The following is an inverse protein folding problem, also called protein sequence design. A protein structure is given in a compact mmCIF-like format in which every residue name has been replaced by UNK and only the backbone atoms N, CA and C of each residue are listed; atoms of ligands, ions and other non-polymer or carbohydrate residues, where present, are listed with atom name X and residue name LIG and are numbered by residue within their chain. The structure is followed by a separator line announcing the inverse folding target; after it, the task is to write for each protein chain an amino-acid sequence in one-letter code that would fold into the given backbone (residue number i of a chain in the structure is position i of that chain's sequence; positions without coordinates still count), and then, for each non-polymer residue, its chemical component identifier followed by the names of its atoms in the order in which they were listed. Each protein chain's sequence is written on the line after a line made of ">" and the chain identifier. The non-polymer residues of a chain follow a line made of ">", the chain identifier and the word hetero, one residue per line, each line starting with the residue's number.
data_IF_288823323668
#
_entry.id   IF_288823323668
#
_cell.length_a   1.000
_cell.length_b   1.000
_cell.length_c   1.000
_cell.angle_alpha   90.00
_cell.angle_beta   90.00
_cell.angle_gamma   90.00
#
_symmetry.space_group_name_H-M   'P 1'
#
loop_
_entity.id
_entity.type
_entity.pdbx_description
1 polymer ?
#
# COMPACT_ATOMS: atom_id res chain seq x y z
N UNK A 1 -17.97 -19.70 15.04
CA UNK A 1 -16.80 -20.29 14.92
C UNK A 1 -16.29 -20.38 13.45
N UNK A 2 -15.76 -19.32 13.18
CA UNK A 2 -15.38 -18.95 11.49
C UNK A 2 -13.67 -19.25 11.17
N UNK A 3 -13.26 -20.49 10.84
CA UNK A 3 -11.77 -20.34 10.17
C UNK A 3 -11.20 -19.23 9.65
N UNK A 4 -9.57 -19.29 9.98
CA UNK A 4 -9.36 -17.83 8.77
C UNK A 4 -9.41 -18.21 7.92
N UNK A 5 -9.51 -16.95 7.07
CA UNK A 5 -9.77 -16.97 5.34
C UNK A 5 -7.93 -17.24 4.95
N UNK A 6 -7.01 -17.24 5.73
CA UNK A 6 -5.66 -17.00 5.25
C UNK A 6 -5.40 -18.21 4.68
N UNK A 7 -5.93 -19.45 4.96
CA UNK A 7 -5.42 -21.21 4.47
C UNK A 7 -6.08 -21.24 3.15
N UNK A 8 -6.83 -20.45 3.07
CA UNK A 8 -7.66 -20.47 1.59
C UNK A 8 -7.06 -19.99 0.77
N UNK A 9 -5.96 -19.05 0.45
CA UNK A 9 -5.29 -18.55 -0.28
C UNK A 9 -3.85 -18.85 -0.50
N UNK A 10 -3.57 -19.61 0.83
CA UNK A 10 -2.40 -20.90 0.11
C UNK A 10 -2.90 -22.03 -0.25
N UNK A 11 -3.94 -22.22 -0.24
CA UNK A 11 -4.67 -23.91 -0.57
C UNK A 11 -4.77 -23.90 -2.09
N UNK A 12 -5.54 -22.27 -2.34
CA UNK A 12 -5.98 -22.27 -4.01
C UNK A 12 -4.25 -21.70 -5.08
N UNK A 13 -3.50 -20.94 -4.57
CA UNK A 13 -1.96 -21.38 -4.88
C UNK A 13 -1.60 -22.43 -5.27
N UNK A 14 -1.64 -23.89 -4.13
CA UNK A 14 -1.21 -24.78 -4.02
C UNK A 14 -1.24 -25.45 -5.19
N UNK A 15 -3.18 -25.75 -5.84
CA UNK A 15 -3.88 -26.77 -6.68
C UNK A 15 -3.58 -26.51 -8.19
N UNK A 16 -2.79 -25.55 -8.62
CA UNK A 16 -2.64 -25.14 -9.98
C UNK A 16 -1.26 -26.27 -10.04
N UNK A 17 -0.32 -26.83 -9.49
CA UNK A 17 0.65 -27.47 -9.29
C UNK A 17 1.06 -28.86 -10.03
N UNK A 18 -0.19 -29.71 -10.62
CA UNK A 18 -0.23 -30.58 -11.33
C UNK A 18 0.31 -31.34 -12.68
N UNK A 19 0.37 -29.98 -13.48
CA UNK A 19 0.37 -30.28 -14.81
C UNK A 19 1.21 -30.09 -15.88
N UNK A 20 2.67 -29.55 -15.66
CA UNK A 20 4.09 -29.03 -16.24
C UNK A 20 4.96 -29.28 -15.22
N UNK A 21 5.07 -30.35 -15.67
CA UNK A 21 6.60 -30.86 -15.48
C UNK A 21 6.79 -31.89 -16.53
N UNK A 22 7.70 -31.83 -17.90
CA UNK A 22 8.42 -32.71 -18.83
C UNK A 22 9.57 -31.88 -19.28
N UNK A 23 10.71 -32.64 -19.33
CA UNK A 23 12.01 -31.94 -19.96
C UNK A 23 12.78 -31.12 -20.88
N UNK A 24 13.78 -30.26 -20.22
CA UNK A 24 14.69 -30.10 -21.09
C UNK A 24 15.91 -29.66 -20.64
N UNK A 25 17.00 -30.20 -21.29
CA UNK A 25 18.47 -30.78 -20.17
C UNK A 25 19.18 -29.09 -19.76
N UNK A 26 19.74 -29.26 -18.49
CA UNK A 26 20.63 -28.08 -18.14
C UNK A 26 21.62 -27.68 -18.54
N UNK A 27 21.76 -26.38 -18.22
CA UNK A 27 22.92 -25.79 -19.08
C UNK A 27 23.71 -25.40 -17.76
N UNK A 28 25.24 -25.22 -18.36
CA UNK A 28 26.69 -25.22 -17.61
C UNK A 28 26.52 -24.07 -16.39
N UNK A 29 27.24 -24.51 -15.70
CA UNK A 29 27.25 -24.07 -14.35
C UNK A 29 28.28 -23.12 -14.06
N UNK A 30 27.50 -21.48 -14.32
CA UNK A 30 28.19 -20.27 -14.15
C UNK A 30 27.05 -19.03 -14.34
N UNK A 31 27.05 -18.73 -12.86
CA UNK A 31 26.45 -17.65 -13.03
C UNK A 31 24.62 -17.22 -13.26
N UNK A 32 24.39 -18.29 -13.71
CA UNK A 32 22.67 -18.49 -14.04
C UNK A 32 21.87 -18.81 -12.63
N UNK A 33 21.46 -17.76 -12.17
CA UNK A 33 20.77 -18.23 -11.01
C UNK A 33 19.43 -17.69 -11.68
N UNK A 34 18.35 -19.17 -11.83
CA UNK A 34 17.46 -19.33 -12.84
C UNK A 34 16.33 -18.13 -12.02
N UNK A 35 16.55 -17.24 -13.19
CA UNK A 35 15.20 -16.04 -12.74
C UNK A 35 13.81 -16.36 -12.95
N UNK A 36 13.59 -17.83 -13.37
CA UNK A 36 12.48 -18.48 -13.24
C UNK A 36 11.67 -18.64 -11.83
N UNK A 37 12.81 -18.14 -10.42
CA UNK A 37 12.16 -17.97 -9.45
C UNK A 37 11.98 -16.49 -9.09
N UNK A 38 12.01 -15.67 -9.24
CA UNK A 38 11.85 -14.54 -9.11
C UNK A 38 10.13 -13.96 -9.97
N UNK A 39 9.17 -14.24 -9.08
CA UNK A 39 7.87 -13.84 -9.50
C UNK A 39 7.92 -12.57 -9.31
N UNK A 40 7.08 -11.62 -10.14
CA UNK A 40 6.59 -10.54 -10.00
C UNK A 40 4.57 -10.27 -10.36
N UNK A 41 4.35 -9.63 -9.54
CA UNK A 41 3.02 -9.53 -10.23
C UNK A 41 2.20 -8.20 -9.63
N UNK A 42 1.40 -7.83 -10.16
CA UNK A 42 0.85 -6.40 -9.71
C UNK A 42 -0.97 -6.88 -9.66
N UNK A 43 -1.39 -6.56 -8.35
CA UNK A 43 -3.10 -6.60 -8.64
C UNK A 43 -3.58 -4.90 -7.15
N UNK A 44 -4.62 -5.11 -7.62
CA UNK A 44 -5.64 -3.55 -7.07
C UNK A 44 -6.47 -4.31 -5.85
N UNK A 45 -6.94 -4.08 -4.51
CA UNK A 45 -7.86 -4.29 -3.98
C UNK A 45 -9.43 -5.08 -4.42
N UNK A 46 -9.99 -4.42 -5.53
CA UNK A 46 -10.78 -4.51 -6.24
C UNK A 46 -11.05 -4.55 -8.09
N UNK A 47 -11.48 -5.01 -8.75
CA UNK A 47 -11.87 -4.71 -9.83
C UNK A 47 -12.76 -3.41 -10.47
N UNK A 48 -13.33 -3.21 -9.57
CA UNK A 48 -14.35 -1.81 -9.61
C UNK A 48 -14.34 -0.71 -9.03
N UNK A 49 -14.19 0.27 -9.36
CA UNK A 49 -13.97 1.39 -8.78
C UNK A 49 -15.11 2.66 -9.05
N UNK A 50 -15.49 3.62 -8.17
CA UNK A 50 -15.89 4.67 -8.65
C UNK A 50 -15.11 5.75 -8.86
N UNK A 51 -15.58 6.58 -9.77
CA UNK A 51 -14.85 7.94 -10.34
C UNK A 51 -14.34 8.94 -9.10
N UNK A 52 -13.13 9.36 -9.15
CA UNK A 52 -12.57 9.76 -8.06
C UNK A 52 -12.32 8.87 -6.62
N UNK A 53 -12.75 7.88 -6.79
CA UNK A 53 -11.77 7.03 -5.75
C UNK A 53 -10.57 6.63 -5.92
N UNK A 54 -9.55 6.91 -5.38
CA UNK A 54 -7.98 6.35 -5.60
C UNK A 54 -8.02 4.76 -5.40
N UNK A 55 -7.21 4.67 -6.62
CA UNK A 55 -6.83 3.26 -7.17
C UNK A 55 -5.39 2.52 -6.47
N UNK A 56 -5.65 1.81 -5.55
CA UNK A 56 -4.07 0.97 -4.65
C UNK A 56 -4.00 -0.42 -5.40
N UNK A 57 -2.53 0.00 -6.30
CA UNK A 57 -1.89 -1.07 -6.92
C UNK A 57 -0.80 -1.40 -6.09
N UNK A 58 -0.70 -2.84 -6.25
CA UNK A 58 0.18 -3.28 -4.96
C UNK A 58 1.20 -4.33 -6.12
N UNK A 59 2.27 -4.51 -5.31
CA UNK A 59 3.08 -4.61 -6.81
C UNK A 59 3.98 -5.92 -5.74
N UNK A 60 3.91 -6.93 -6.40
CA UNK A 60 4.83 -7.70 -5.33
C UNK A 60 5.73 -8.52 -6.03
N UNK A 61 6.84 -9.06 -5.34
CA UNK A 61 8.33 -9.22 -5.79
C UNK A 61 8.43 -10.79 -4.75
N UNK A 62 8.50 -11.73 -5.39
CA UNK A 62 8.38 -12.88 -4.79
C UNK A 62 9.34 -13.91 -5.58
N UNK A 63 10.10 -14.42 -4.16
CA UNK A 63 11.67 -15.32 -4.16
C UNK A 63 10.77 -16.34 -4.20
N UNK A 64 11.00 -17.31 -4.81
CA UNK A 64 10.78 -19.49 -4.84
C UNK A 64 11.93 -19.97 -4.68
N UNK A 65 12.71 -19.18 -4.92
CA UNK A 65 13.81 -20.18 -4.57
C UNK A 65 14.16 -20.42 -3.03
N UNK A 66 14.38 -21.70 -2.90
CA UNK A 66 14.90 -22.30 -1.26
C UNK A 66 16.20 -22.46 -1.07
N UNK A 67 16.49 -21.40 -1.99
CA UNK A 67 18.55 -21.11 -1.19
C UNK A 67 18.98 -19.83 -1.94
N UNK A 68 18.41 -19.31 -2.70
CA UNK A 68 19.04 -17.58 -3.40
C UNK A 68 18.38 -17.10 -2.14
N UNK A 69 19.18 -16.08 -2.08
CA UNK A 69 18.53 -14.50 -1.89
C UNK A 69 18.67 -13.43 -3.20
N UNK A 70 17.99 -12.99 -3.48
CA UNK A 70 18.12 -12.11 -4.63
C UNK A 70 18.09 -10.62 -3.80
N UNK A 71 19.24 -9.55 -4.33
CA UNK A 71 19.36 -8.67 -4.32
C UNK A 71 18.39 -7.80 -5.31
N UNK A 72 17.70 -7.32 -4.82
CA UNK A 72 16.70 -5.77 -5.87
C UNK A 72 17.04 -4.35 -5.29
N UNK A 73 17.86 -3.81 -6.16
CA UNK A 73 18.55 -2.44 -6.25
C UNK A 73 17.85 -1.70 -7.37
N UNK A 74 16.71 -0.38 -7.06
CA UNK A 74 16.02 0.33 -7.41
C UNK A 74 16.11 1.71 -6.70
N UNK A 75 15.85 2.41 -7.56
CA UNK A 75 15.04 4.19 -7.08
C UNK A 75 13.75 3.96 -6.29
N UNK A 76 12.63 2.66 -7.09
CA UNK A 76 11.50 2.30 -7.04
C UNK A 76 10.46 3.09 -6.73
N UNK A 77 10.59 4.15 -8.16
CA UNK A 77 9.57 5.60 -7.90
C UNK A 77 9.31 5.52 -9.51
N UNK A 78 8.23 6.31 -9.68
CA UNK A 78 7.76 6.45 -11.07
C UNK A 78 8.00 7.14 -11.74
N UNK A 79 8.81 8.19 -11.11
CA UNK A 79 9.53 8.88 -12.11
C UNK A 79 11.17 8.66 -12.38
N UNK A 80 11.78 7.69 -11.58
CA UNK A 80 12.90 7.20 -11.89
C UNK A 80 12.82 5.97 -13.14
N UNK A 81 12.61 4.57 -12.11
CA UNK A 81 13.31 3.15 -12.64
C UNK A 81 11.90 2.26 -12.83
N UNK A 82 10.52 2.89 -12.08
CA UNK A 82 9.11 2.62 -11.84
C UNK A 82 8.76 3.04 -12.76
N UNK A 83 7.75 2.22 -13.92
CA UNK A 83 7.00 2.73 -14.68
C UNK A 83 5.72 2.05 -14.83
N UNK A 84 4.54 3.35 -14.29
CA UNK A 84 3.04 2.72 -14.71
C UNK A 84 2.34 3.71 -15.42
N UNK A 85 1.95 3.08 -16.92
CA UNK A 85 1.10 3.17 -17.98
C UNK A 85 -0.50 2.96 -17.16
N UNK A 86 -1.11 4.41 -17.65
CA UNK A 86 -2.59 3.57 -16.94
C UNK A 86 -3.18 4.44 -19.05
N UNK A 87 -4.30 3.92 -19.22
CA UNK A 87 -4.99 3.76 -20.66
C UNK A 87 -6.08 3.19 -20.48
N UNK A 88 -7.53 4.20 -21.17
CA UNK A 88 -9.00 3.88 -20.65
C UNK A 88 -8.78 3.09 -22.04
N UNK A 89 -9.62 2.03 -21.95
CA UNK A 89 -9.56 1.40 -23.59
C UNK A 89 -10.08 2.20 -24.48
N UNK A 90 -9.25 1.79 -26.09
CA UNK A 90 -9.13 2.35 -26.96
C UNK A 90 -8.36 3.47 -26.65
N UNK A 91 -7.32 4.33 -25.89
CA UNK A 91 -6.72 5.33 -25.91
C UNK A 91 -5.49 4.94 -25.59
N UNK A 92 -4.61 5.67 -26.08
CA UNK A 92 -2.68 5.66 -25.96
C UNK A 92 -2.63 5.38 -24.49
N UNK A 93 -2.16 4.47 -23.83
CA UNK A 93 -1.58 4.59 -22.62
C UNK A 93 -0.30 5.63 -22.65
N UNK A 94 -1.23 6.68 -21.19
CA UNK A 94 -0.05 7.48 -20.41
C UNK A 94 0.73 6.93 -19.65
N UNK A 95 2.12 7.38 -19.75
CA UNK A 95 3.00 7.17 -17.88
C UNK A 95 2.64 8.30 -17.40
N UNK A 96 2.28 7.44 -16.07
CA UNK A 96 1.75 8.14 -14.89
C UNK A 96 3.25 8.92 -14.18
N UNK A 97 3.00 9.92 -13.87
CA UNK A 97 4.34 10.58 -12.92
C UNK A 97 3.70 10.59 -11.18
N UNK A 98 2.59 11.18 -10.94
CA UNK A 98 1.93 11.09 -9.76
C UNK A 98 2.05 12.70 -9.48
N UNK A 99 2.42 13.86 -11.12
CA UNK A 99 3.18 14.98 -10.82
C UNK A 99 4.43 15.11 -10.23
N UNK A 100 5.23 14.34 -10.42
CA UNK A 100 6.72 13.77 -9.76
C UNK A 100 7.35 14.09 -11.24
N UNK A 101 7.86 14.71 -11.43
CA UNK A 101 8.79 14.98 -12.98
C UNK A 101 10.15 14.46 -12.62
N UNK A 102 11.15 15.32 -11.56
CA UNK A 102 11.96 15.59 -11.07
C UNK A 102 12.14 14.81 -9.78
N UNK A 103 12.62 14.17 -9.38
CA UNK A 103 13.13 13.66 -7.92
C UNK A 103 14.28 12.39 -7.76
N UNK A 104 15.55 13.16 -7.68
CA UNK A 104 16.00 12.27 -7.15
C UNK A 104 16.01 11.66 -5.85
N UNK A 105 15.62 10.42 -6.16
CA UNK A 105 15.52 9.52 -4.84
C UNK A 105 16.80 8.81 -4.71
N UNK A 106 17.19 8.39 -3.49
CA UNK A 106 18.33 7.48 -3.29
C UNK A 106 17.59 5.98 -3.71
N UNK A 107 18.92 5.12 -3.93
CA UNK A 107 18.70 4.07 -4.61
C UNK A 107 18.43 3.00 -3.37
N UNK A 108 17.34 2.40 -3.38
CA UNK A 108 16.71 1.15 -1.73
C UNK A 108 17.47 -0.11 -2.87
N UNK A 109 18.36 -0.76 -1.82
CA UNK A 109 18.57 -2.06 -1.86
C UNK A 109 17.79 -2.94 -1.34
N UNK A 110 16.63 -3.71 -1.82
CA UNK A 110 16.17 -5.00 -0.56
C UNK A 110 16.82 -6.35 -1.23
N UNK A 111 17.01 -6.86 0.13
CA UNK A 111 16.89 -8.34 -0.03
C UNK A 111 15.91 -8.98 0.38
N UNK A 112 15.89 -10.31 -0.48
CA UNK A 112 14.23 -11.05 -0.44
C UNK A 112 15.07 -12.39 -0.24
N UNK A 113 15.22 -12.61 0.81
CA UNK A 113 15.67 -14.29 1.18
C UNK A 113 14.91 -15.24 0.34
N UNK A 114 15.03 -16.53 0.70
CA UNK A 114 14.18 -17.67 0.00
C UNK A 114 12.62 -17.74 0.42
N UNK A 115 12.20 -17.67 -0.39
CA UNK A 115 10.71 -18.55 -0.35
C UNK A 115 9.87 -16.98 0.17
N UNK A 116 10.44 -16.04 0.51
CA UNK A 116 10.06 -14.64 0.89
C UNK A 116 9.74 -13.99 -0.09
N UNK A 117 8.69 -12.77 0.02
CA UNK A 117 8.25 -12.00 -0.59
C UNK A 117 7.90 -10.52 -0.28
N UNK A 118 8.08 -9.48 -1.46
CA UNK A 118 8.43 -8.32 -0.83
C UNK A 118 7.01 -7.46 -1.88
N UNK A 119 6.47 -6.65 -0.75
CA UNK A 119 5.16 -5.67 -1.39
C UNK A 119 5.75 -4.27 -1.66
N UNK A 120 5.64 -3.43 -2.71
CA UNK A 120 5.27 -2.45 -3.02
C UNK A 120 3.79 -1.84 -3.16
N UNK A 121 3.26 -0.68 -2.81
CA UNK A 121 1.72 0.24 -2.51
C UNK A 121 2.21 0.75 -3.35
N UNK A 122 1.13 1.44 -4.69
CA UNK A 122 1.35 3.10 -5.24
C UNK A 122 -0.62 3.25 -5.22
N UNK A 123 -1.04 4.24 -4.32
CA UNK A 123 -2.02 4.95 -4.69
C UNK A 123 -2.33 6.04 -5.60
N UNK A 124 -2.65 5.70 -7.02
CA UNK A 124 -2.69 6.41 -8.10
C UNK A 124 -4.22 7.09 -7.82
N UNK A 125 -4.03 8.37 -7.74
CA UNK A 125 -5.06 9.53 -7.51
C UNK A 125 -4.84 10.74 -8.94
N UNK A 126 -3.88 11.53 -8.05
CA UNK A 126 -2.80 12.90 -8.82
C UNK A 126 -2.13 12.73 -10.44
N UNK A 127 -2.90 13.62 -11.24
CA UNK A 127 -2.26 13.66 -12.53
C UNK A 127 -2.48 15.28 -12.23
N UNK A 128 -1.29 16.27 -12.26
CA UNK A 128 -1.61 17.22 -12.46
C UNK A 128 -1.93 17.86 -13.73
N UNK A 129 -1.55 17.21 -15.13
CA UNK A 129 -2.02 17.78 -16.25
C UNK A 129 -3.42 17.62 -16.76
N UNK A 130 -4.09 17.19 -15.56
CA UNK A 130 -5.98 16.84 -16.24
C UNK A 130 -6.53 17.98 -15.39
N UNK A 131 -7.78 18.52 -15.56
CA UNK A 131 -8.05 19.97 -15.28
C UNK A 131 -9.20 19.70 -13.63
N UNK A 132 -9.79 18.45 -13.45
CA UNK A 132 -9.57 18.26 -11.98
C UNK A 132 -8.94 17.61 -11.24
N UNK A 133 -7.56 17.24 -11.80
CA UNK A 133 -6.59 16.88 -11.37
C UNK A 133 -6.45 15.36 -10.88
N UNK A 134 -7.95 14.68 -11.15
CA UNK A 134 -7.65 12.92 -10.86
C UNK A 134 -7.33 12.59 -12.11
N UNK A 135 -6.47 11.49 -12.24
CA UNK A 135 -5.63 10.00 -13.22
C UNK A 135 -6.79 9.58 -13.71
N UNK A 136 -8.02 9.05 -12.87
CA UNK A 136 -9.09 8.26 -13.58
C UNK A 136 -10.33 9.28 -13.59
N UNK A 137 -10.25 10.46 -14.24
CA UNK A 137 -11.18 11.25 -14.63
C UNK A 137 -12.69 11.07 -14.91
N UNK A 138 -12.67 9.83 -15.81
CA UNK A 138 -13.79 9.41 -16.60
C UNK A 138 -14.06 8.06 -16.26
N UNK A 139 -15.72 7.97 -16.28
CA UNK A 139 -16.11 5.99 -16.30
C UNK A 139 -15.46 5.18 -17.45
N UNK A 140 -15.54 3.75 -17.51
CA UNK A 140 -14.77 3.21 -18.66
C UNK A 140 -13.76 1.93 -17.85
N UNK A 141 -13.59 1.09 -18.71
CA UNK A 141 -12.36 -0.20 -18.85
C UNK A 141 -11.02 1.10 -18.79
N UNK A 142 -10.03 0.70 -17.66
CA UNK A 142 -9.07 0.99 -17.81
C UNK A 142 -8.31 -0.10 -17.75
N UNK A 143 -6.81 -0.19 -18.46
CA UNK A 143 -5.69 -0.73 -18.28
C UNK A 143 -4.59 -0.19 -17.39
N UNK A 144 -4.12 -0.82 -16.46
CA UNK A 144 -2.90 -0.19 -15.44
C UNK A 144 -1.66 -1.03 -16.12
N UNK A 145 -0.54 -0.80 -16.63
CA UNK A 145 0.61 -2.09 -16.57
C UNK A 145 1.71 -1.11 -15.90
N UNK A 146 2.82 -2.18 -14.86
CA UNK A 146 3.68 -1.83 -14.41
C UNK A 146 5.19 -2.58 -14.87
N UNK A 147 5.63 -1.68 -14.92
CA UNK A 147 7.07 -1.97 -15.20
C UNK A 147 8.53 -1.55 -14.20
N UNK A 148 9.37 -2.27 -13.53
CA UNK A 148 10.37 -1.85 -13.07
C UNK A 148 11.98 -2.22 -13.52
N UNK A 149 12.58 -1.00 -14.19
CA UNK A 149 14.16 -1.16 -14.39
C UNK A 149 14.81 -1.37 -13.57
N UNK A 150 15.01 -2.66 -12.49
CA UNK A 150 16.03 -2.85 -11.72
C UNK A 150 17.34 -3.38 -11.96
N UNK A 151 18.52 -3.48 -10.92
CA UNK A 151 19.21 -4.19 -11.10
C UNK A 151 19.16 -5.47 -9.87
N UNK A 152 19.06 -6.81 -10.70
CA UNK A 152 18.95 -7.96 -9.81
C UNK A 152 20.29 -8.58 -9.97
N UNK A 153 21.00 -8.75 -8.16
CA UNK A 153 22.33 -9.02 -8.37
C UNK A 153 23.15 -8.69 -8.85
N UNK A 154 22.85 -7.36 -8.89
CA UNK A 154 23.53 -6.09 -9.46
C UNK A 154 23.36 -6.01 -10.93
N UNK A 155 23.00 -6.96 -11.30
CA UNK A 155 22.55 -7.15 -13.08
C UNK A 155 21.36 -6.40 -13.56
N UNK A 156 21.37 -5.28 -14.41
CA UNK A 156 20.07 -4.38 -14.92
C UNK A 156 19.16 -5.28 -15.18
N UNK A 157 17.83 -5.10 -15.31
CA UNK A 157 16.76 -6.23 -15.82
C UNK A 157 15.65 -5.05 -15.99
N UNK A 158 14.78 -5.45 -16.63
CA UNK A 158 13.39 -5.24 -16.96
C UNK A 158 12.41 -6.30 -16.30
N UNK A 159 11.47 -5.76 -15.13
CA UNK A 159 10.84 -6.53 -14.25
C UNK A 159 9.02 -6.14 -14.93
N UNK A 160 8.44 -6.76 -16.10
CA UNK A 160 7.40 -6.68 -16.29
C UNK A 160 6.56 -7.24 -15.67
N UNK A 161 4.94 -6.48 -14.97
CA UNK A 161 4.29 -7.10 -13.45
C UNK A 161 2.76 -6.89 -14.49
N UNK A 162 1.79 -7.90 -14.07
CA UNK A 162 0.66 -7.97 -14.62
C UNK A 162 -0.16 -7.03 -14.69
N UNK A 163 -0.65 -7.48 -16.24
CA UNK A 163 -1.83 -6.22 -16.54
C UNK A 163 -2.71 -6.32 -15.68
N UNK A 164 -3.23 -5.05 -15.11
CA UNK A 164 -4.50 -4.43 -13.98
C UNK A 164 -5.82 -3.96 -14.85
N UNK A 165 -6.44 -4.93 -14.74
CA UNK A 165 -8.25 -3.80 -15.46
C UNK A 165 -9.08 -3.98 -14.55
N UNK A 166 -9.08 -2.37 -14.46
CA UNK A 166 -10.37 -1.76 -13.68
C UNK A 166 -11.69 -1.26 -14.18
N UNK A 167 -12.54 -0.97 -13.63
CA UNK A 167 -13.78 -0.64 -14.16
C UNK A 167 -14.09 0.54 -13.53
N UNK A 168 -13.90 1.77 -13.92
CA UNK A 168 -14.60 2.82 -13.35
C UNK A 168 -16.27 3.07 -13.36
N UNK A 169 -16.98 3.24 -12.20
CA UNK A 169 -18.13 3.40 -12.69
C UNK A 169 -18.95 4.63 -12.47
N UNK A 170 -19.68 5.19 -12.93
CA UNK A 170 -20.73 6.26 -12.52
C UNK A 170 -20.86 6.59 -11.26
N UNK A 171 -20.59 7.63 -10.34
CA UNK A 171 -21.34 8.12 -9.32
C UNK A 171 -22.79 7.54 -8.89
N UNK A 172 -23.13 7.43 -8.07
CA UNK A 172 -24.66 7.36 -7.52
C UNK A 172 -24.67 9.29 -7.21
N UNK A 173 -25.81 9.62 -7.13
CA UNK A 173 -26.29 11.03 -6.63
C UNK A 173 -26.09 11.44 -5.95
N UNK A 174 -25.76 10.39 -4.61
CA UNK A 174 -24.78 10.69 -3.17
C UNK A 174 -23.57 10.80 -3.20
N UNK A 175 -22.80 10.10 -4.20
CA UNK A 175 -21.09 10.15 -4.61
C UNK A 175 -21.39 11.46 -5.24
N UNK A 176 -22.35 11.74 -6.20
CA UNK A 176 -21.80 12.68 -6.75
C UNK A 176 -21.64 13.85 -6.00
N UNK A 177 -22.35 14.47 -4.84
CA UNK A 177 -22.53 15.18 -4.01
C UNK A 177 -21.06 15.80 -3.26
N UNK A 178 -20.60 14.39 -2.98
CA UNK A 178 -19.41 14.02 -2.42
C UNK A 178 -18.12 14.63 -3.66
N UNK A 179 -18.89 13.67 -4.92
CA UNK A 179 -17.47 14.55 -6.18
C UNK A 179 -17.40 15.94 -6.49
N UNK A 180 -18.35 16.38 -6.17
CA UNK A 180 -18.99 18.10 -6.17
C UNK A 180 -17.98 18.55 -4.51
N UNK A 181 -17.64 17.94 -3.74
CA UNK A 181 -16.48 18.99 -2.40
C UNK A 181 -15.18 18.46 -3.29
N UNK A 182 -14.64 17.48 -4.19
CA UNK A 182 -13.34 16.87 -3.64
C UNK A 182 -12.92 17.13 -5.04
N UNK A 183 -13.21 16.61 -6.27
CA UNK A 183 -12.97 17.27 -7.86
C UNK A 183 -12.27 18.40 -8.31
N UNK A 184 -11.13 18.58 -7.17
CA UNK A 184 -10.22 19.41 -7.52
C UNK A 184 -9.01 19.21 -7.42
N UNK A 185 -7.90 19.88 -8.42
CA UNK A 185 -6.39 19.28 -8.05
C UNK A 185 -5.75 18.82 -6.85
N UNK A 186 -5.97 19.73 -6.06
CA UNK A 186 -5.56 19.66 -4.47
C UNK A 186 -6.06 18.60 -3.70
N UNK A 187 -7.35 18.54 -3.75
CA UNK A 187 -7.93 17.05 -3.34
C UNK A 187 -7.25 15.94 -3.68
N UNK A 188 -7.09 15.58 -5.71
CA UNK A 188 -6.17 14.32 -5.80
C UNK A 188 -5.45 14.60 -5.28
N UNK A 189 -4.23 15.44 -5.19
CA UNK A 189 -2.63 15.33 -4.73
C UNK A 189 -2.82 15.03 -2.69
N UNK A 190 -3.69 15.43 -2.19
CA UNK A 190 -3.81 15.25 -0.94
C UNK A 190 -4.18 14.14 -0.73
N UNK A 191 -5.19 13.05 -1.75
CA UNK A 191 -5.54 11.84 -1.57
C UNK A 191 -4.20 11.27 -1.81
N UNK A 192 -3.35 11.54 -2.85
CA UNK A 192 -1.87 10.89 -3.29
C UNK A 192 -0.92 11.09 -2.50
N UNK A 193 -0.70 11.60 -1.71
CA UNK A 193 -0.03 11.65 -0.52
C UNK A 193 -0.36 11.42 1.00
N UNK A 194 -1.59 11.33 1.11
CA UNK A 194 -2.23 10.66 2.20
C UNK A 194 -2.06 12.01 3.47
N UNK A 195 -1.61 13.18 3.01
CA UNK A 195 -2.00 14.36 4.11
C UNK A 195 -2.64 15.38 3.35
N UNK A 196 -3.84 15.92 4.74
CA UNK A 196 -4.59 16.88 4.12
C UNK A 196 -3.46 18.44 3.91
N UNK A 197 -3.56 19.59 3.31
CA UNK A 197 -2.87 20.62 3.27
C UNK A 197 -4.26 21.12 4.21
N UNK A 198 -3.61 22.81 4.53
CA UNK A 198 -4.34 24.14 5.04
C UNK A 198 -5.67 24.42 4.41
N UNK A 199 -5.06 24.49 2.87
CA UNK A 199 -6.16 25.17 1.78
C UNK A 199 -7.34 23.71 1.48
N UNK A 200 -6.88 22.99 1.76
CA UNK A 200 -8.17 21.81 1.80
C UNK A 200 -8.42 21.20 3.49
N UNK A 201 -7.76 21.41 4.25
CA UNK A 201 -8.42 21.20 5.54
C UNK A 201 -9.95 20.86 5.44
N UNK A 202 -10.74 22.20 5.30
CA UNK A 202 -12.38 22.50 5.74
C UNK A 202 -13.10 21.53 5.01
N UNK A 203 -12.93 21.22 3.51
CA UNK A 203 -13.35 20.36 2.40
C UNK A 203 -13.56 19.00 3.25
N UNK A 204 -11.96 18.62 3.82
CA UNK A 204 -12.05 17.22 4.49
C UNK A 204 -13.21 17.36 5.51
N UNK A 205 -13.11 18.44 6.20
CA UNK A 205 -13.59 18.17 7.41
C UNK A 205 -15.43 18.28 7.02
N UNK A 206 -16.08 18.75 6.02
CA UNK A 206 -17.20 19.49 5.51
C UNK A 206 -17.51 17.69 5.05
N UNK A 207 -16.52 17.23 4.30
CA UNK A 207 -17.01 15.69 3.86
C UNK A 207 -17.45 14.70 5.36
N UNK A 208 -16.25 14.83 5.43
CA UNK A 208 -16.30 13.26 6.95
C UNK A 208 -17.72 13.94 7.74
N UNK A 209 -17.75 15.16 8.03
CA UNK A 209 -19.46 15.64 8.85
C UNK A 209 -20.48 15.15 8.34
N UNK A 210 -20.79 15.60 6.40
CA UNK A 210 -22.24 15.62 6.15
C UNK A 210 -22.49 14.62 5.19
N UNK A 211 -21.05 13.31 4.96
CA UNK A 211 -21.03 12.32 4.37
C UNK A 211 -20.20 11.22 5.09
N UNK A 212 -20.23 10.96 6.43
CA UNK A 212 -19.24 10.06 7.24
C UNK A 212 -19.47 8.25 6.64
N UNK A 213 -20.42 8.36 5.97
CA UNK A 213 -20.74 6.65 5.25
C UNK A 213 -20.06 6.96 3.64
N UNK A 214 -19.77 7.89 3.49
CA UNK A 214 -19.31 8.10 1.59
C UNK A 214 -17.91 6.82 1.54
N UNK A 215 -17.33 6.64 0.57
CA UNK A 215 -16.47 5.74 0.35
C UNK A 215 -14.81 6.70 0.72
N UNK A 216 -15.10 8.06 0.39
CA UNK A 216 -14.12 9.04 0.92
C UNK A 216 -14.33 9.46 2.34
N UNK A 217 -15.08 9.17 2.99
CA UNK A 217 -14.78 9.35 4.24
C UNK A 217 -13.78 9.35 5.14
N UNK A 218 -13.26 7.41 5.31
CA UNK A 218 -12.31 7.41 5.63
C UNK A 218 -10.69 7.80 5.60
N UNK A 219 -10.95 8.30 4.19
CA UNK A 219 -9.58 8.88 3.44
C UNK A 219 -9.57 10.39 4.22
N UNK A 220 -10.83 11.08 4.41
CA UNK A 220 -10.83 12.52 5.08
C UNK A 220 -10.32 12.42 6.52
N UNK A 221 -11.13 11.79 6.76
CA UNK A 221 -10.99 11.13 8.82
C UNK A 221 -9.22 10.96 8.76
N UNK A 222 -8.58 10.41 8.01
CA UNK A 222 -7.17 9.58 7.80
C UNK A 222 -6.12 10.75 7.48
N UNK A 223 -6.84 11.78 6.23
CA UNK A 223 -5.87 13.10 5.69
C UNK A 223 -6.16 13.82 6.97
N UNK A 224 -7.12 14.31 7.80
CA UNK A 224 -7.25 15.65 9.01
C UNK A 224 -6.18 14.61 10.19
N UNK A 225 -6.45 13.56 10.42
CA UNK A 225 -5.53 13.09 11.68
C UNK A 225 -3.99 12.79 11.09
N UNK A 226 -3.72 12.39 10.47
CA UNK A 226 -2.78 12.82 9.75
C UNK A 226 -1.57 14.45 10.12
N UNK A 227 -2.70 14.79 9.56
CA UNK A 227 -2.08 16.66 9.50
C UNK A 227 -2.54 16.71 11.04
N UNK A 228 -3.32 16.44 11.85
CA UNK A 228 -2.79 16.47 13.47
C UNK A 228 -1.82 16.10 14.25
N UNK A 229 -1.42 14.61 13.40
CA UNK A 229 -0.39 13.98 13.89
C UNK A 229 1.02 14.61 13.76
N UNK A 230 0.92 15.17 12.10
CA UNK A 230 2.31 16.25 12.18
C UNK A 230 2.65 17.87 13.31
N UNK A 231 1.27 18.19 13.07
CA UNK A 231 1.23 19.47 13.92
C UNK A 231 1.18 19.59 15.38
N UNK A 232 0.82 18.28 16.03
CA UNK A 232 0.14 18.00 17.32
C UNK A 232 1.78 18.27 18.33
N UNK A 233 1.39 18.66 19.58
CA UNK A 233 2.48 18.94 20.28
C UNK A 233 1.97 18.18 21.45
N UNK A 234 2.30 17.35 22.44
CA UNK A 234 1.62 17.03 23.75
C UNK A 234 0.92 15.94 23.60
N UNK A 235 -0.48 15.54 23.79
CA UNK A 235 -1.18 15.19 24.22
C UNK A 235 -2.00 14.26 22.74
N UNK A 236 -1.15 13.07 22.48
CA UNK A 236 -1.35 12.67 21.22
C UNK A 236 -2.68 11.36 21.71
N UNK A 237 -3.42 11.57 22.54
CA UNK A 237 -4.40 10.28 22.98
C UNK A 237 -5.39 10.44 22.42
N UNK A 238 -6.39 11.53 22.44
CA UNK A 238 -7.43 12.11 21.05
C UNK A 238 -7.33 11.47 19.81
N UNK A 239 -5.88 11.37 19.64
CA UNK A 239 -5.27 11.37 18.47
C UNK A 239 -5.45 9.97 18.19
N UNK A 240 -4.88 9.26 18.83
CA UNK A 240 -4.90 7.68 18.78
C UNK A 240 -6.68 7.32 19.00
N UNK A 241 -7.11 7.26 20.14
CA UNK A 241 -8.36 7.24 19.52
C UNK A 241 -9.42 7.22 18.41
N UNK A 242 -8.69 8.46 17.49
CA UNK A 242 -9.59 8.68 16.01
C UNK A 242 -8.80 7.53 15.23
N UNK A 243 -7.59 7.50 15.54
CA UNK A 243 -6.86 6.45 14.37
C UNK A 243 -7.84 4.92 15.13
N UNK A 244 -8.11 4.85 16.35
CA UNK A 244 -9.00 3.51 16.79
C UNK A 244 -10.41 3.40 16.32
N UNK A 245 -11.28 4.74 16.20
CA UNK A 245 -11.98 4.22 15.18
C UNK A 245 -11.97 4.66 14.38
N UNK A 246 -11.32 4.86 13.17
CA UNK A 246 -11.26 4.59 11.68
C UNK A 246 -11.00 3.18 12.09
N UNK A 247 -9.72 2.85 12.23
CA UNK A 247 -9.51 1.36 12.07
C UNK A 247 -11.19 0.28 12.12
N UNK A 248 -12.14 0.86 13.57
CA UNK A 248 -13.19 0.37 13.41
C UNK A 248 -14.15 0.64 12.97
N UNK A 249 -14.75 1.50 12.50
CA UNK A 249 -15.20 2.10 11.81
C UNK A 249 -15.53 1.89 10.40
N UNK A 250 -14.06 1.57 9.49
CA UNK A 250 -13.91 1.51 8.38
C UNK A 250 -13.27 0.19 8.50
N UNK A 251 -13.68 -1.22 8.51
CA UNK A 251 -12.86 -1.84 8.59
C UNK A 251 -12.06 -2.54 7.36
N UNK A 252 -12.69 -2.09 6.22
CA UNK A 252 -12.18 -2.40 4.72
C UNK A 252 -11.34 -1.68 3.73
N UNK A 253 -10.84 -0.36 4.91
CA UNK A 253 -10.99 0.56 3.97
C UNK A 253 -9.11 0.00 3.82
N UNK A 254 -8.64 0.48 2.46
CA UNK A 254 -7.79 -0.15 1.80
C UNK A 254 -6.10 0.68 2.53
N UNK A 255 -6.17 1.38 3.38
CA UNK A 255 -5.46 2.17 4.00
C UNK A 255 -5.68 1.51 5.27
N UNK A 256 -5.71 0.57 5.92
CA UNK A 256 -6.00 0.17 6.99
C UNK A 256 -4.62 0.40 7.96
N UNK A 257 -3.87 -0.43 6.97
CA UNK A 257 -2.04 -0.73 7.79
C UNK A 257 -1.80 1.03 8.21
N UNK A 258 -1.70 1.99 7.64
CA UNK A 258 -1.47 3.06 7.55
C UNK A 258 -2.44 4.01 8.49
N UNK A 259 -3.38 3.36 9.20
CA UNK A 259 -3.93 4.06 10.61
C UNK A 259 -3.64 3.22 11.59
N UNK A 260 -2.98 1.79 11.43
CA UNK A 260 -2.82 1.18 12.36
C UNK A 260 -1.12 1.83 12.76
N UNK A 261 -0.95 1.67 11.95
CA UNK A 261 0.53 2.50 12.02
C UNK A 261 0.90 4.09 12.61
N UNK A 262 -0.45 4.60 12.17
CA UNK A 262 -0.42 5.97 12.85
C UNK A 262 -1.34 6.15 13.90
N UNK A 263 -1.28 5.38 15.02
CA UNK A 263 -2.12 4.98 15.63
C UNK A 263 -1.33 4.84 16.83
N UNK A 264 -0.05 3.82 16.40
CA UNK A 264 0.97 2.78 16.94
C UNK A 264 1.93 4.36 17.54
N UNK A 265 2.15 5.08 16.89
CA UNK A 265 3.13 6.57 16.44
C UNK A 265 2.50 7.13 17.34
N UNK A 266 0.69 7.23 17.59
CA UNK A 266 0.69 8.25 18.73
C UNK A 266 0.81 7.98 20.34
N UNK A 267 0.29 6.13 20.45
CA UNK A 267 0.80 5.81 21.20
C UNK A 267 2.25 5.97 21.96
N UNK A 268 3.38 6.58 21.02
CA UNK A 268 4.74 5.61 20.91
C UNK A 268 5.19 6.87 21.80
N UNK A 269 4.37 8.28 21.05
CA UNK A 269 5.23 9.77 21.18
C UNK A 269 4.01 10.14 22.53
N UNK A 270 3.30 9.08 22.59
CA UNK A 270 2.66 9.75 24.37
C UNK A 270 3.50 8.79 25.49
N UNK A 271 4.36 7.74 24.94
CA UNK A 271 5.53 7.25 26.13
C UNK A 271 4.58 6.00 26.21
N UNK A 272 3.53 5.22 25.52
CA UNK A 272 2.48 4.30 26.09
C UNK A 272 2.99 3.15 25.44
N UNK A 273 3.94 2.27 25.36
CA UNK A 273 4.60 1.09 24.57
C UNK A 273 3.45 0.26 24.39
N UNK A 274 3.15 -0.27 25.34
CA UNK A 274 2.49 -1.35 25.31
C UNK A 274 0.97 -0.85 23.85
N UNK A 275 0.53 0.02 24.41
CA UNK A 275 -0.67 0.32 23.65
C UNK A 275 -0.43 0.41 22.24
N UNK A 276 1.13 1.19 21.82
CA UNK A 276 1.94 0.79 20.50
C UNK A 276 2.46 -0.52 20.07
N UNK A 277 2.75 -1.33 20.93
CA UNK A 277 2.70 -2.22 20.60
C UNK A 277 1.92 -3.31 20.19
N UNK A 278 0.60 -3.28 20.94
CA UNK A 278 -0.67 -3.65 20.23
C UNK A 278 -1.14 -3.78 18.70
N UNK A 279 -1.05 -2.26 18.78
CA UNK A 279 -1.02 -1.87 17.18
C UNK A 279 -0.11 -2.66 16.31
N UNK A 280 1.14 -2.54 16.51
CA UNK A 280 2.10 -3.01 15.58
C UNK A 280 1.68 -4.26 15.81
N UNK A 281 1.68 -5.28 16.50
CA UNK A 281 1.43 -7.10 16.45
C UNK A 281 -0.17 -6.91 15.26
N UNK A 282 -0.96 -5.86 15.40
CA UNK A 282 -2.00 -6.40 14.67
C UNK A 282 -1.41 -6.13 13.15
N UNK A 283 -0.89 -4.98 12.94
CA UNK A 283 0.18 -4.84 11.79
C UNK A 283 0.53 -6.37 10.96
N UNK A 284 1.50 -6.93 11.76
CA UNK A 284 2.26 -7.96 11.46
C UNK A 284 1.26 -9.30 11.16
N UNK A 285 0.11 -9.27 11.86
CA UNK A 285 -0.71 -10.42 11.86
C UNK A 285 -1.66 -10.14 10.93
N UNK A 286 -2.05 -9.15 10.25
CA UNK A 286 -3.20 -8.88 9.27
C UNK A 286 -2.61 -8.09 8.25
N UNK A 287 -1.42 -7.34 8.14
CA UNK A 287 -0.94 -6.73 7.09
C UNK A 287 0.75 -6.84 7.12
N UNK A 288 0.97 -8.55 6.94
CA UNK A 288 2.86 -9.11 7.11
C UNK A 288 3.26 -8.30 5.66
N UNK A 289 2.66 -7.97 5.10
CA UNK A 289 3.39 -7.18 3.59
C UNK A 289 3.40 -5.86 3.44
N UNK A 290 3.21 -5.10 4.55
CA UNK A 290 2.62 -3.64 4.52
C UNK A 290 3.98 -2.90 4.50
N UNK A 291 3.96 -1.54 4.19
CA UNK A 291 5.41 -0.89 3.67
C UNK A 291 5.71 -0.78 5.58
N UNK A 292 4.93 -0.67 6.65
CA UNK A 292 5.16 -0.26 7.72
C UNK A 292 5.97 -1.41 8.31
N UNK A 293 5.95 -2.24 7.64
CA UNK A 293 6.45 -3.59 8.53
C UNK A 293 8.04 -3.39 8.94
N UNK A 294 8.67 -3.06 8.29
CA UNK A 294 10.27 -2.48 8.69
C UNK A 294 10.68 -1.52 9.88
N UNK A 295 10.03 -0.37 9.54
CA UNK A 295 9.52 0.47 10.54
C UNK A 295 8.88 0.31 12.08
N UNK A 296 7.54 -0.52 12.07
CA UNK A 296 6.86 -1.17 12.93
C UNK A 296 8.16 -2.41 13.52
N UNK A 297 9.05 -3.13 13.14
CA UNK A 297 9.44 -3.91 13.50
C UNK A 297 11.01 -3.62 14.43
N UNK A 298 11.36 -2.29 13.92
CA UNK A 298 12.24 -1.42 14.85
C UNK A 298 11.68 -0.58 16.40
N UNK A 299 10.15 -0.05 15.92
CA UNK A 299 9.26 0.41 17.23
C UNK A 299 9.21 -0.74 17.94
N UNK A 300 8.96 -2.24 17.35
CA UNK A 300 8.93 -3.51 18.00
C UNK A 300 10.24 -4.14 19.36
N UNK A 301 11.02 -3.57 18.44
CA UNK A 301 12.44 -4.01 18.46
C UNK A 301 12.82 -3.38 20.15
N UNK A 302 12.90 -1.81 19.49
CA UNK A 302 12.74 -0.86 20.98
C UNK A 302 12.02 -1.16 22.17
N UNK A 303 11.12 -1.83 22.36
CA UNK A 303 10.10 -1.86 23.44
C UNK A 303 10.87 -2.94 24.12
N UNK A 304 10.82 -3.92 23.07
CA UNK A 304 11.74 -5.25 23.83
C UNK A 304 13.04 -4.90 23.98
N UNK A 305 13.85 -4.51 23.98
CA UNK A 305 15.08 -3.99 24.43
C UNK A 305 14.80 -3.35 25.49
N UNK A 306 13.54 -2.45 25.95
CA UNK A 306 13.28 -1.90 27.03
C UNK A 306 12.63 -2.09 27.82
N UNK A 307 11.50 -2.87 27.76
CA UNK A 307 10.77 -3.48 28.88
C UNK A 307 11.22 -5.12 29.19
N UNK A 308 11.99 -5.57 28.83
CA UNK A 308 12.23 -7.12 28.25
C UNK A 308 11.90 -8.06 28.05
N UNK A 309 12.28 -8.94 26.98
CA UNK A 309 11.60 -9.93 26.37
C UNK A 309 10.51 -10.10 26.99
N UNK A 310 10.47 -10.84 28.27
CA UNK A 310 9.86 -12.14 29.32
C UNK A 310 8.41 -11.10 29.31
N UNK A 311 8.27 -9.88 29.69
CA UNK A 311 7.31 -9.48 29.73
C UNK A 311 6.49 -9.03 28.90
N UNK A 312 7.01 -9.13 27.63
CA UNK A 312 6.06 -8.41 26.34
C UNK A 312 5.52 -9.86 25.97
N UNK A 313 6.50 -11.68 25.95
CA UNK A 313 5.91 -12.19 25.48
C UNK A 313 5.48 -13.62 26.79
N UNK A 314 5.32 -13.11 27.73
CA UNK A 314 4.37 -13.70 28.82
C UNK A 314 2.98 -14.36 28.59
N UNK A 315 2.55 -15.58 28.15
CA UNK A 315 1.59 -16.12 27.62
C UNK A 315 -0.22 -15.37 27.87
N UNK A 316 -0.22 -15.30 28.99
CA UNK A 316 -1.52 -13.76 29.17
C UNK A 316 -1.67 -12.51 28.35
N UNK A 317 -0.53 -12.18 27.57
CA UNK A 317 -0.92 -10.89 26.72
C UNK A 317 -1.41 -11.83 25.01
N UNK A 318 -1.23 -12.83 24.73
CA UNK A 318 -1.54 -13.61 23.08
C UNK A 318 -2.82 -13.89 23.43
N UNK A 319 -3.76 -13.47 24.08
CA UNK A 319 -5.07 -14.65 24.85
C UNK A 319 -5.84 -13.18 24.71
N UNK A 320 -6.24 -12.06 24.81
CA UNK A 320 -7.11 -11.19 24.16
C UNK A 320 -7.45 -10.85 23.00
#
# INVERSE_FOLDING_TARGET
>A
MGKPLARTCALLLALSISVLADAAPAPDRGDLVSLTQLRTFAFTNKTEYVLGEPVLVKLVFANWSHEDTFELQGYWHPANDFEILVARSGEIPERYTAGIKDILVPATTYLLPPLSLRTRRWLLCHEPERENGFLLDQPGLYTIACQARVAINRTPRVLKLDEIRVQIKEPTAEQEQVLKLILRPECAKDLQEVRARDETAQIWEDLAQRFPKSLWAPYAKLLLARRALDTATGDFTALAEQFEAIARDYPDFPLRDDVYYACALSWDRMGKPLEALRWLQRIEREFPTSPHMHASSRLFGKYIYREGWERIYSPWYLAE
#
